data_IF_768146939934
#
_entry.id   IF_768146939934
#
_cell.length_a   1.000
_cell.length_b   1.000
_cell.length_c   1.000
_cell.angle_alpha   90.00
_cell.angle_beta   90.00
_cell.angle_gamma   90.00
#
_symmetry.space_group_name_H-M   'P 1'
#
loop_
_entity.id
_entity.type
_entity.pdbx_description
1 polymer ?
#
# COMPACT_ATOMS: atom_id res chain seq x y z
N UNK A 1 22.96 -8.42 -43.83
CA UNK A 1 23.54 -9.54 -43.34
C UNK A 1 23.98 -9.59 -41.98
N UNK A 2 23.04 -10.89 -41.11
CA UNK A 2 23.27 -11.31 -39.83
C UNK A 2 23.30 -10.64 -38.61
N UNK A 3 22.31 -11.11 -37.17
CA UNK A 3 22.03 -11.63 -37.07
C UNK A 3 21.00 -11.79 -35.55
N UNK A 4 20.07 -11.53 -34.84
CA UNK A 4 19.81 -11.29 -33.62
C UNK A 4 20.30 -11.69 -32.25
N UNK A 5 19.64 -11.14 -31.17
CA UNK A 5 19.92 -11.82 -30.05
C UNK A 5 18.56 -11.22 -29.08
N UNK A 6 17.66 -12.10 -28.73
CA UNK A 6 16.35 -11.97 -28.05
C UNK A 6 16.85 -12.81 -26.72
N UNK A 7 16.42 -11.81 -25.41
CA UNK A 7 15.82 -11.99 -24.22
C UNK A 7 15.51 -11.19 -23.64
N UNK A 8 14.20 -10.85 -23.26
CA UNK A 8 12.91 -11.09 -22.24
C UNK A 8 13.42 -10.84 -21.24
N UNK A 9 12.38 -9.96 -20.26
CA UNK A 9 11.57 -10.00 -19.01
C UNK A 9 10.55 -8.95 -19.04
N UNK A 10 9.66 -9.66 -18.70
CA UNK A 10 8.39 -8.62 -18.76
C UNK A 10 7.28 -8.96 -17.00
N UNK A 11 7.36 -7.63 -16.76
CA UNK A 11 6.61 -7.76 -15.20
C UNK A 11 5.31 -7.85 -14.74
N UNK A 12 4.56 -7.93 -14.16
CA UNK A 12 3.68 -8.08 -13.49
C UNK A 12 2.56 -7.41 -12.54
N UNK A 13 1.62 -6.98 -12.19
CA UNK A 13 1.57 -5.96 -11.09
C UNK A 13 0.18 -5.76 -10.29
N UNK A 14 0.41 -5.40 -8.57
CA UNK A 14 -0.80 -5.79 -8.07
C UNK A 14 -1.10 -4.31 -7.61
N UNK A 15 -2.61 -3.37 -7.45
CA UNK A 15 -2.60 -2.36 -6.92
C UNK A 15 -3.64 -2.33 -5.93
N UNK A 16 -3.80 -1.66 -4.67
CA UNK A 16 -4.66 -1.54 -3.72
C UNK A 16 -5.66 -0.52 -3.29
N UNK A 17 -6.80 0.01 -3.14
CA UNK A 17 -7.63 1.00 -2.71
C UNK A 17 -8.44 0.85 -2.35
N UNK A 18 -9.50 1.82 -1.35
CA UNK A 18 -10.30 2.35 -0.36
C UNK A 18 -11.81 2.97 -0.31
N UNK A 19 -12.74 2.79 -0.31
CA UNK A 19 -13.87 3.73 -0.12
C UNK A 19 -14.76 3.19 1.04
N UNK A 20 -15.96 4.17 1.88
CA UNK A 20 -16.15 4.60 3.21
C UNK A 20 -17.80 4.33 3.06
N UNK A 21 -18.45 4.29 4.04
CA UNK A 21 -19.62 4.12 4.55
C UNK A 21 -20.51 2.89 5.53
N UNK A 22 -20.49 2.51 6.85
CA UNK A 22 -21.62 2.56 8.11
C UNK A 22 -21.96 1.30 8.50
N UNK A 23 -21.30 1.23 10.06
CA UNK A 23 -21.54 0.45 11.03
C UNK A 23 -22.45 -0.81 11.22
N UNK A 24 -22.64 -1.71 11.92
CA UNK A 24 -23.26 -2.83 12.69
C UNK A 24 -22.64 -4.11 13.29
N UNK A 25 -22.62 -3.68 14.74
CA UNK A 25 -21.94 -4.87 15.74
C UNK A 25 -22.73 -5.76 15.92
N UNK A 26 -22.23 -7.66 15.85
CA UNK A 26 -23.14 -8.21 16.74
C UNK A 26 -21.88 -9.32 16.99
N UNK A 27 -21.80 -9.83 18.56
CA UNK A 27 -20.81 -10.13 18.78
C UNK A 27 -21.34 -11.84 19.20
N UNK A 28 -20.41 -12.96 18.50
CA UNK A 28 -20.63 -14.50 19.71
C UNK A 28 -19.84 -15.55 19.82
N UNK A 29 -19.90 -15.68 20.88
CA UNK A 29 -18.37 -16.77 22.08
C UNK A 29 -18.37 -17.66 21.46
N UNK A 30 -17.16 -18.06 21.38
CA UNK A 30 -16.11 -19.41 21.09
C UNK A 30 -16.22 -20.46 22.59
N UNK A 31 -17.09 -21.40 22.20
CA UNK A 31 -16.47 -22.51 23.51
C UNK A 31 -15.90 -23.59 22.50
N UNK A 32 -14.93 -23.83 22.95
CA UNK A 32 -14.02 -25.14 22.52
C UNK A 32 -14.75 -26.75 22.35
N UNK A 33 -13.99 -27.42 21.23
CA UNK A 33 -14.22 -28.80 21.71
C UNK A 33 -13.62 -29.56 20.18
N UNK A 34 -12.31 -30.72 20.35
CA UNK A 34 -11.97 -31.39 20.22
C UNK A 34 -11.38 -31.38 18.63
N UNK A 35 -10.07 -31.94 18.80
CA UNK A 35 -9.18 -32.23 17.37
C UNK A 35 -9.78 -33.66 16.42
N UNK A 36 -9.85 -33.59 15.81
CA UNK A 36 -9.84 -34.66 14.56
C UNK A 36 -8.84 -34.47 13.23
N UNK A 37 -8.06 -35.20 13.49
CA UNK A 37 -7.18 -35.88 11.96
C UNK A 37 -7.60 -36.34 10.84
N UNK A 38 -7.77 -35.79 9.71
CA UNK A 38 -8.01 -36.75 8.42
C UNK A 38 -7.52 -36.50 7.37
N UNK A 39 -7.29 -37.26 6.53
CA UNK A 39 -5.98 -37.53 5.50
C UNK A 39 -6.56 -36.15 4.24
N UNK A 40 -5.20 -36.16 3.30
CA UNK A 40 -5.72 -35.64 2.06
C UNK A 40 -6.91 -35.86 1.20
N UNK A 41 -7.76 -34.63 1.05
CA UNK A 41 -8.73 -35.09 -0.27
C UNK A 41 -8.90 -33.99 -1.37
N UNK A 42 -7.63 -33.87 -2.16
CA UNK A 42 -7.62 -33.25 -3.13
C UNK A 42 -8.92 -32.66 -3.93
N UNK A 43 -9.74 -31.81 -3.85
CA UNK A 43 -10.37 -31.18 -4.86
C UNK A 43 -11.64 -31.21 -5.15
N UNK A 44 -12.78 -31.29 -3.67
CA UNK A 44 -13.87 -31.71 -4.17
C UNK A 44 -14.07 -29.75 -4.10
N UNK A 45 -15.78 -29.56 -4.47
CA UNK A 45 -16.35 -27.84 -4.78
C UNK A 45 -16.22 -27.54 -3.21
N UNK A 46 -16.71 -28.00 -2.14
CA UNK A 46 -17.26 -27.27 -0.74
C UNK A 46 -15.36 -27.36 -0.15
N UNK A 47 -14.51 -27.22 -0.71
CA UNK A 47 -12.99 -26.72 -0.30
C UNK A 47 -12.49 -25.25 -0.43
N UNK A 48 -12.11 -24.67 0.16
CA UNK A 48 -11.85 -22.93 -0.19
C UNK A 48 -11.59 -22.88 -1.42
N UNK A 49 -10.44 -23.98 -2.00
CA UNK A 49 -9.73 -24.28 -3.26
C UNK A 49 -10.88 -24.28 -4.59
N UNK A 50 -11.61 -24.84 -3.95
CA UNK A 50 -12.74 -25.43 -4.95
C UNK A 50 -13.56 -24.24 -5.17
N UNK A 51 -14.11 -23.75 -3.92
CA UNK A 51 -14.89 -22.24 -3.98
C UNK A 51 -14.14 -21.05 -4.78
N UNK A 52 -12.85 -21.23 -4.49
CA UNK A 52 -11.76 -19.60 -5.64
C UNK A 52 -11.64 -20.57 -7.33
N UNK A 53 -11.37 -22.12 -7.73
CA UNK A 53 -11.67 -22.35 -8.83
C UNK A 53 -13.32 -22.29 -9.34
N UNK A 54 -14.69 -22.21 -8.40
CA UNK A 54 -15.53 -22.09 -8.99
C UNK A 54 -15.94 -20.65 -9.22
N UNK A 55 -15.07 -19.52 -8.54
CA UNK A 55 -15.06 -18.06 -8.62
C UNK A 55 -14.54 -17.46 -9.60
N UNK A 56 -13.56 -18.27 -10.20
CA UNK A 56 -12.40 -18.08 -11.42
C UNK A 56 -13.19 -18.66 -12.31
N UNK A 57 -13.88 -19.58 -12.38
CA UNK A 57 -14.68 -20.02 -14.11
C UNK A 57 -15.66 -18.73 -14.33
N UNK A 58 -16.67 -19.16 -13.36
CA UNK A 58 -17.55 -17.90 -13.33
C UNK A 58 -17.39 -16.76 -14.19
N UNK A 59 -16.09 -15.92 -13.48
CA UNK A 59 -15.50 -14.74 -14.37
C UNK A 59 -14.92 -15.07 -15.70
N UNK A 60 -14.17 -15.95 -15.72
CA UNK A 60 -13.88 -16.14 -17.05
C UNK A 60 -15.10 -16.49 -18.11
N UNK A 61 -16.38 -16.56 -17.53
CA UNK A 61 -17.44 -16.64 -18.60
C UNK A 61 -17.96 -15.78 -18.71
N UNK A 62 -18.15 -15.14 -17.57
CA UNK A 62 -18.39 -13.50 -17.84
C UNK A 62 -17.53 -12.76 -18.97
N UNK A 63 -16.29 -12.55 -18.83
CA UNK A 63 -15.17 -12.15 -19.78
C UNK A 63 -15.25 -12.45 -21.04
N UNK A 64 -15.91 -13.85 -21.20
CA UNK A 64 -16.38 -14.23 -22.58
C UNK A 64 -17.64 -13.86 -23.03
N UNK A 65 -18.12 -13.69 -21.49
CA UNK A 65 -19.89 -12.77 -22.24
C UNK A 65 -19.53 -11.74 -22.85
N UNK A 66 -18.63 -10.95 -22.37
CA UNK A 66 -18.29 -9.50 -22.04
C UNK A 66 -17.77 -9.15 -23.77
N UNK A 67 -17.73 -10.17 -24.31
CA UNK A 67 -17.20 -9.82 -25.72
C UNK A 67 -15.83 -9.34 -25.94
N UNK A 68 -14.77 -9.77 -25.35
CA UNK A 68 -13.31 -9.19 -25.71
C UNK A 68 -13.04 -10.20 -26.94
N UNK A 69 -12.76 -10.05 -28.00
CA UNK A 69 -13.20 -11.04 -29.16
C UNK A 69 -11.80 -12.26 -29.13
N UNK A 70 -11.69 -12.63 -29.50
CA UNK A 70 -10.74 -13.95 -29.94
C UNK A 70 -11.15 -15.17 -30.74
N UNK A 71 -12.11 -15.68 -30.83
CA UNK A 71 -13.00 -16.99 -31.51
C UNK A 71 -11.78 -17.83 -32.30
N UNK A 72 -11.59 -18.83 -31.46
CA UNK A 72 -11.11 -20.08 -32.11
C UNK A 72 -10.66 -21.68 -31.26
N UNK A 73 -11.23 -22.63 -32.25
CA UNK A 73 -11.45 -24.03 -31.12
C UNK A 73 -10.12 -23.79 -30.20
N UNK A 74 -10.43 -24.84 -28.53
CA UNK A 74 -9.91 -25.27 -27.93
C UNK A 74 -8.35 -25.70 -28.45
N UNK A 75 -7.31 -24.98 -28.50
CA UNK A 75 -5.61 -25.91 -28.13
C UNK A 75 -5.79 -26.86 -27.01
N UNK A 76 -5.62 -27.93 -26.99
CA UNK A 76 -5.57 -28.80 -26.41
C UNK A 76 -4.09 -28.57 -26.00
N UNK A 77 -4.04 -28.44 -24.35
CA UNK A 77 -2.18 -28.14 -24.06
C UNK A 77 -2.38 -26.67 -23.01
N UNK A 78 -3.41 -26.79 -22.00
CA UNK A 78 -3.34 -25.29 -21.39
C UNK A 78 -2.57 -25.53 -20.51
N UNK A 79 -0.96 -25.01 -20.48
CA UNK A 79 0.20 -24.29 -19.97
C UNK A 79 -0.97 -23.32 -19.82
N UNK A 80 -1.89 -22.83 -18.17
CA UNK A 80 -2.08 -21.56 -19.02
C UNK A 80 -1.38 -20.34 -18.79
N UNK A 81 -0.96 -19.98 -19.75
CA UNK A 81 -0.30 -18.53 -20.51
C UNK A 81 -0.87 -17.60 -19.72
N UNK A 82 -0.92 -17.01 -18.24
CA UNK A 82 -1.39 -16.21 -17.64
C UNK A 82 -1.57 -14.82 -18.28
N UNK A 83 -2.71 -14.16 -18.85
CA UNK A 83 -3.01 -12.89 -19.11
C UNK A 83 -1.76 -12.04 -18.67
N UNK A 84 -1.58 -11.05 -18.69
CA UNK A 84 -0.54 -10.21 -18.75
C UNK A 84 -1.99 -8.95 -18.43
N UNK A 85 -1.81 -8.44 -17.02
CA UNK A 85 -2.88 -7.80 -16.21
C UNK A 85 -2.98 -7.35 -14.98
N UNK A 86 -3.48 -6.19 -14.47
CA UNK A 86 -3.69 -5.61 -13.03
C UNK A 86 -4.42 -6.39 -12.34
N UNK A 87 -4.43 -7.17 -10.73
CA UNK A 87 -5.28 -7.22 -10.56
C UNK A 87 -5.31 -5.95 -9.53
N UNK A 88 -6.60 -6.07 -8.55
CA UNK A 88 -7.07 -5.23 -7.97
C UNK A 88 -7.68 -5.45 -6.38
N UNK A 89 -6.73 -5.45 -5.17
CA UNK A 89 -7.45 -5.81 -4.25
C UNK A 89 -7.93 -4.88 -3.62
N UNK A 90 -9.05 -4.87 -3.42
CA UNK A 90 -10.45 -3.69 -2.29
C UNK A 90 -10.97 -3.91 -1.64
N UNK A 91 -11.41 -2.43 -0.73
CA UNK A 91 -12.23 -2.88 0.81
C UNK A 91 -13.21 -2.91 0.20
N UNK A 92 -14.44 -3.74 0.63
CA UNK A 92 -16.16 -3.69 0.28
C UNK A 92 -16.35 -2.85 1.41
N UNK A 93 -15.82 -2.96 2.46
CA UNK A 93 -16.51 -2.48 3.60
C UNK A 93 -15.34 -1.07 4.15
N UNK A 94 -15.82 -1.03 5.68
CA UNK A 94 -15.02 0.20 6.32
C UNK A 94 -13.38 -0.39 7.27
N UNK A 95 -12.56 -0.91 6.05
CA UNK A 95 -11.14 -1.52 6.38
C UNK A 95 -11.30 -2.46 7.57
N UNK A 96 -9.86 -3.03 7.51
CA UNK A 96 -9.90 -4.62 8.39
C UNK A 96 -10.74 -5.71 8.01
N UNK A 97 -10.88 -5.35 6.43
CA UNK A 97 -12.20 -7.10 5.80
C UNK A 97 -10.82 -8.16 5.47
N UNK A 98 -9.58 -8.45 6.10
CA UNK A 98 -8.05 -8.85 6.29
C UNK A 98 -7.62 -8.75 4.87
N UNK A 99 -7.98 -8.11 3.90
CA UNK A 99 -7.20 -7.61 2.52
C UNK A 99 -5.79 -7.86 2.88
N UNK A 100 -5.19 -7.57 4.05
CA UNK A 100 -3.40 -7.98 4.26
C UNK A 100 -3.01 -8.98 3.87
N UNK A 101 -4.17 -9.81 4.27
CA UNK A 101 -3.56 -11.36 4.44
C UNK A 101 -4.19 -12.23 2.87
N UNK A 102 -5.00 -11.37 1.80
CA UNK A 102 -5.17 -11.57 0.65
C UNK A 102 -3.80 -11.28 -0.01
N UNK A 103 -3.70 -10.15 -0.06
CA UNK A 103 -2.28 -9.54 -0.65
C UNK A 103 -0.71 -10.18 -0.47
N UNK A 104 -0.76 -10.82 0.81
CA UNK A 104 0.55 -11.34 1.04
C UNK A 104 0.51 -12.40 0.69
N UNK A 105 -0.84 -13.44 0.64
CA UNK A 105 -0.64 -15.06 -0.30
C UNK A 105 -0.59 -14.41 -1.84
N UNK A 106 -1.25 -13.42 -2.49
CA UNK A 106 -1.45 -13.32 -3.74
C UNK A 106 0.33 -12.41 -4.52
N UNK A 107 0.63 -11.99 -3.30
CA UNK A 107 1.96 -11.40 -3.36
C UNK A 107 3.17 -12.22 -4.11
N UNK A 108 2.96 -13.37 -3.69
CA UNK A 108 4.24 -14.15 -3.98
C UNK A 108 4.10 -14.85 -5.42
N UNK A 109 2.86 -14.41 -6.35
CA UNK A 109 3.19 -14.87 -8.03
C UNK A 109 2.71 -13.46 -8.74
N UNK A 110 3.07 -12.34 -8.06
CA UNK A 110 2.78 -10.90 -8.77
C UNK A 110 4.76 -10.75 -8.71
N UNK A 111 4.77 -9.72 -9.53
CA UNK A 111 6.28 -9.28 -9.90
C UNK A 111 6.66 -7.84 -9.66
N UNK A 112 5.20 -6.94 -9.34
CA UNK A 112 5.05 -5.80 -8.65
C UNK A 112 3.74 -5.92 -7.62
N UNK A 113 3.92 -4.85 -6.65
CA UNK A 113 3.35 -5.01 -5.50
C UNK A 113 3.26 -3.42 -5.32
N UNK A 114 1.68 -2.55 -5.74
CA UNK A 114 2.14 -1.15 -5.55
C UNK A 114 0.73 -0.97 -4.87
N UNK A 115 0.99 0.33 -3.98
CA UNK A 115 0.32 1.20 -3.63
C UNK A 115 -0.04 1.81 -4.00
N UNK A 116 -1.42 2.66 -3.94
CA UNK A 116 -2.21 3.66 -5.03
C UNK A 116 -2.67 5.04 -4.43
N UNK A 117 -2.69 4.57 -2.94
CA UNK A 117 -4.03 5.55 -2.25
C UNK A 117 -3.47 5.19 -0.88
N UNK A 118 -4.34 6.65 0.08
CA UNK A 118 -4.17 6.42 1.41
C UNK A 118 -2.45 6.30 1.86
N UNK A 119 -2.13 6.51 3.17
CA UNK A 119 -0.81 6.82 3.44
C UNK A 119 -0.33 5.13 4.52
N UNK A 120 0.04 5.97 5.55
CA UNK A 120 0.31 4.73 6.75
C UNK A 120 -0.43 4.88 8.05
N UNK A 121 -1.50 5.38 7.54
CA UNK A 121 -3.46 4.62 8.49
C UNK A 121 -4.09 3.18 8.15
N UNK A 122 -3.02 2.87 7.62
CA UNK A 122 -3.47 1.39 7.04
C UNK A 122 -2.42 0.29 7.56
N UNK A 123 -2.42 -0.50 8.48
CA UNK A 123 -1.22 -1.71 8.23
C UNK A 123 -1.62 -3.07 8.30
N UNK A 124 -0.70 -3.69 7.96
CA UNK A 124 -1.03 -5.64 7.43
C UNK A 124 -0.04 -6.07 8.46
N UNK A 125 -0.10 -6.93 9.33
CA UNK A 125 0.72 -7.84 10.25
C UNK A 125 1.16 -9.42 9.09
N UNK A 126 2.49 -9.36 8.81
CA UNK A 126 2.32 -10.64 8.18
C UNK A 126 3.45 -11.88 9.02
N UNK A 127 2.91 -13.09 9.26
CA UNK A 127 4.08 -13.91 9.88
C UNK A 127 4.68 -14.83 8.43
N UNK A 128 6.09 -14.76 8.96
CA UNK A 128 6.72 -16.21 8.04
C UNK A 128 7.44 -16.84 9.26
N UNK A 129 7.06 -17.79 9.41
CA UNK A 129 7.22 -18.58 9.97
C UNK A 129 6.90 -18.48 11.25
N UNK A 130 8.14 -18.31 12.75
CA UNK A 130 7.73 -17.47 13.36
C UNK A 130 7.98 -16.14 13.77
N UNK A 131 8.43 -15.37 12.94
CA UNK A 131 8.60 -13.95 13.00
C UNK A 131 7.54 -13.02 12.34
N UNK A 132 6.89 -12.19 13.34
CA UNK A 132 5.97 -11.49 13.06
C UNK A 132 6.96 -9.68 12.54
N UNK A 133 6.16 -9.27 11.08
CA UNK A 133 6.75 -8.07 10.92
C UNK A 133 5.09 -7.48 10.45
N UNK A 134 5.37 -6.00 10.74
CA UNK A 134 4.48 -5.15 10.69
C UNK A 134 4.16 -3.79 9.94
N UNK A 135 3.97 -4.00 8.77
CA UNK A 135 4.28 -2.96 8.05
C UNK A 135 3.03 -1.93 7.69
N UNK A 136 3.34 -0.92 7.43
CA UNK A 136 2.04 0.09 7.62
C UNK A 136 1.86 1.10 5.67
N UNK A 137 3.43 1.25 5.59
CA UNK A 137 3.42 1.81 4.09
C UNK A 137 3.82 1.16 3.12
N UNK A 138 4.84 -0.19 3.20
CA UNK A 138 5.72 -0.45 2.50
C UNK A 138 4.27 -1.82 2.08
N UNK A 139 4.25 -2.13 0.94
CA UNK A 139 3.48 -3.10 0.09
C UNK A 139 3.55 -4.68 1.08
N UNK A 140 2.59 -5.40 0.93
CA UNK A 140 3.02 -6.96 1.96
C UNK A 140 4.18 -7.97 0.69
N UNK A 141 4.01 -7.15 -0.75
CA UNK A 141 4.81 -8.09 -1.44
C UNK A 141 6.46 -7.94 -1.17
N UNK A 142 6.79 -7.17 -0.44
CA UNK A 142 7.88 -6.76 0.37
C UNK A 142 8.85 -8.06 0.82
N UNK A 143 7.97 -8.75 0.80
CA UNK A 143 8.66 -10.58 1.31
C UNK A 143 8.94 -11.63 0.05
N UNK A 144 8.53 -11.12 -0.95
CA UNK A 144 8.41 -11.63 -2.39
C UNK A 144 9.81 -10.75 -2.78
N UNK A 145 11.14 -11.88 -2.53
CA UNK A 145 12.42 -11.41 -3.37
C UNK A 145 12.46 -11.14 -4.93
N UNK A 146 11.52 -11.48 -5.52
CA UNK A 146 11.13 -11.22 -7.11
C UNK A 146 10.46 -10.20 -6.99
N UNK A 147 9.45 -10.03 -6.68
CA UNK A 147 8.90 -8.78 -6.43
C UNK A 147 9.20 -7.66 -6.06
N UNK A 148 9.02 -6.13 -7.21
CA UNK A 148 9.37 -4.80 -6.98
C UNK A 148 8.14 -4.28 -6.11
N UNK A 149 8.27 -3.60 -4.98
CA UNK A 149 7.60 -2.76 -4.34
C UNK A 149 7.07 -1.51 -4.90
N UNK A 150 6.35 -0.93 -5.07
CA UNK A 150 5.76 0.49 -5.56
C UNK A 150 5.18 1.39 -4.58
N UNK A 151 5.87 2.72 -4.51
CA UNK A 151 4.52 3.30 -3.83
C UNK A 151 4.30 4.51 -4.56
N UNK A 152 3.09 4.51 -5.43
CA UNK A 152 2.30 5.40 -6.12
C UNK A 152 2.08 6.87 -6.34
N UNK A 153 1.91 7.46 -6.92
CA UNK A 153 1.82 8.96 -6.88
C UNK A 153 0.45 9.44 -5.76
N UNK A 154 -0.50 8.50 -5.96
CA UNK A 154 -1.61 9.09 -4.96
C UNK A 154 -1.45 8.76 -3.35
N UNK A 155 -0.25 8.50 -3.27
CA UNK A 155 -0.27 8.04 -1.67
C UNK A 155 0.41 9.17 -1.34
N UNK A 156 -0.23 9.66 -0.01
CA UNK A 156 0.31 10.10 1.08
C UNK A 156 1.73 9.55 2.21
N UNK A 157 3.21 10.02 1.90
CA UNK A 157 4.15 9.18 2.56
C UNK A 157 4.55 10.05 3.66
N UNK A 158 4.74 9.63 5.27
CA UNK A 158 5.47 10.03 6.09
C UNK A 158 7.09 9.19 6.35
N UNK A 159 8.19 9.66 5.35
CA UNK A 159 9.50 9.49 5.18
C UNK A 159 9.70 8.88 6.20
N UNK A 160 9.72 9.88 7.70
CA UNK A 160 10.10 9.18 9.05
C UNK A 160 10.18 8.03 9.20
N UNK A 161 8.77 7.59 9.28
CA UNK A 161 8.29 6.53 9.38
C UNK A 161 8.38 5.49 8.38
N UNK A 162 8.85 5.91 7.44
CA UNK A 162 8.42 4.67 5.86
C UNK A 162 10.08 4.30 6.04
N UNK A 163 11.18 5.01 6.03
CA UNK A 163 12.59 4.81 6.59
C UNK A 163 12.94 3.77 7.78
N UNK A 164 12.08 4.12 8.91
CA UNK A 164 12.20 3.47 9.87
C UNK A 164 11.69 1.72 9.60
N UNK A 165 10.84 1.63 8.77
CA UNK A 165 10.07 0.55 8.26
C UNK A 165 11.03 -0.61 7.13
N UNK A 166 12.14 0.28 6.53
CA UNK A 166 12.77 -0.08 6.14
C UNK A 166 13.90 -0.45 6.55
N UNK A 167 14.45 0.01 7.85
CA UNK A 167 15.75 -0.05 8.60
C UNK A 167 15.37 -1.23 9.24
N UNK A 168 14.23 -1.58 9.43
CA UNK A 168 13.27 -2.65 10.46
C UNK A 168 13.77 -3.91 9.24
N UNK A 169 13.32 -3.80 8.42
CA UNK A 169 13.28 -4.94 7.34
C UNK A 169 14.83 -5.30 6.88
N UNK A 170 15.80 -4.23 7.09
CA UNK A 170 17.36 -4.95 7.28
C UNK A 170 17.87 -5.01 7.83
N UNK A 171 17.10 -4.87 9.36
CA UNK A 171 17.94 -5.53 10.89
C UNK A 171 17.02 -6.88 11.04
N UNK A 172 16.00 -7.54 10.30
CA UNK A 172 15.38 -8.56 10.49
C UNK A 172 16.55 -9.89 9.08
N UNK A 173 17.28 -9.21 8.32
CA UNK A 173 17.59 -9.61 7.49
C UNK A 173 17.01 -9.71 5.93
N UNK A 174 15.82 -8.87 5.82
CA UNK A 174 15.15 -8.23 4.47
C UNK A 174 15.75 -7.85 3.75
N UNK A 175 16.23 -8.31 2.71
CA UNK A 175 17.20 -7.61 1.57
C UNK A 175 16.39 -6.81 0.33
N UNK A 176 16.24 -5.56 0.93
CA UNK A 176 15.07 -4.66 -0.47
C UNK A 176 15.49 -3.42 -1.64
N UNK A 177 16.58 -4.09 -1.03
CA UNK A 177 17.35 -2.55 -2.15
C UNK A 177 17.78 -2.92 -3.83
N UNK A 178 17.05 -1.76 -4.39
CA UNK A 178 16.15 -2.08 -5.83
C UNK A 178 15.20 -2.31 -6.04
N UNK A 179 14.57 -3.03 -4.77
CA UNK A 179 12.64 -3.18 -5.05
C UNK A 179 11.91 -2.30 -4.51
N UNK A 180 12.57 -1.70 -3.92
CA UNK A 180 11.32 0.11 -3.42
C UNK A 180 11.45 1.20 -4.10
N UNK A 181 10.38 1.18 -4.93
CA UNK A 181 10.19 2.75 -5.58
C UNK A 181 9.42 2.98 -5.02
N UNK A 182 9.88 4.60 -4.97
CA UNK A 182 8.55 5.90 -4.58
C UNK A 182 8.68 6.74 -5.57
N UNK A 183 7.22 6.96 -6.13
CA UNK A 183 7.29 8.14 -6.31
C UNK A 183 7.21 9.46 -6.09
N UNK A 184 8.10 10.04 -6.97
CA UNK A 184 8.88 11.58 -7.07
C UNK A 184 7.48 12.50 -7.01
N UNK A 185 6.02 11.69 -7.82
CA UNK A 185 4.58 12.72 -7.16
C UNK A 185 3.80 12.27 -6.09
N UNK A 186 4.82 11.24 -5.27
CA UNK A 186 3.69 10.82 -3.86
C UNK A 186 4.08 12.34 -3.15
N UNK A 187 3.01 12.51 -2.13
CA UNK A 187 2.75 13.95 -1.31
C UNK A 187 3.32 13.19 0.10
N UNK A 188 4.47 14.28 0.66
CA UNK A 188 4.95 14.10 2.02
C UNK A 188 3.66 14.20 3.25
N UNK A 189 3.60 13.68 4.10
CA UNK A 189 3.29 13.90 5.38
C UNK A 189 4.24 14.77 6.29
N UNK A 190 4.28 15.42 7.09
CA UNK A 190 5.46 16.25 7.66
C UNK A 190 4.88 15.54 9.24
N UNK A 191 5.85 15.90 10.16
CA UNK A 191 4.99 15.77 11.74
C UNK A 191 4.06 17.17 12.01
N UNK A 192 4.43 18.01 11.25
CA UNK A 192 3.34 18.78 11.99
C UNK A 192 1.83 18.73 11.44
N UNK A 193 1.90 18.02 10.06
CA UNK A 193 0.93 17.46 9.74
C UNK A 193 -0.24 16.32 10.71
N UNK A 194 0.43 15.62 11.38
CA UNK A 194 0.13 14.79 12.91
C UNK A 194 -0.18 15.61 13.70
N UNK A 195 0.22 16.54 14.44
CA UNK A 195 0.41 17.58 15.38
C UNK A 195 -1.07 17.85 14.48
N UNK A 196 -1.49 18.60 13.69
CA UNK A 196 -2.30 19.26 13.37
C UNK A 196 -3.74 18.28 12.88
N UNK A 197 -3.89 16.99 12.44
CA UNK A 197 -4.61 16.56 12.66
C UNK A 197 -5.22 16.13 14.32
N UNK A 198 -4.26 15.85 15.27
CA UNK A 198 -5.04 15.65 16.29
C UNK A 198 -5.40 16.67 16.74
N UNK A 199 -4.69 18.10 16.71
CA UNK A 199 -5.84 19.58 16.84
C UNK A 199 -7.67 19.05 16.29
N UNK A 200 -7.55 19.06 15.08
CA UNK A 200 -8.78 19.08 14.20
C UNK A 200 -10.09 18.28 15.15
N UNK A 201 -9.29 16.59 15.58
CA UNK A 201 -9.89 16.12 16.63
C UNK A 201 -10.10 16.57 17.85
N UNK A 202 -9.43 17.39 18.17
CA UNK A 202 -9.49 18.01 19.65
C UNK A 202 -10.70 18.56 19.72
N UNK A 203 -10.54 19.69 18.32
CA UNK A 203 -11.42 20.77 18.29
C UNK A 203 -13.05 20.17 17.72
N UNK A 204 -12.99 19.20 17.05
CA UNK A 204 -14.14 18.53 16.62
C UNK A 204 -15.00 18.18 18.22
N UNK A 205 -14.32 17.92 19.21
CA UNK A 205 -14.67 17.42 20.46
C UNK A 205 -15.48 16.15 20.06
N UNK A 206 -17.06 16.50 20.63
CA UNK A 206 -17.99 15.15 20.44
C UNK A 206 -18.05 14.27 18.97
N UNK A 207 -18.07 15.32 18.05
CA UNK A 207 -17.96 15.26 16.97
C UNK A 207 -16.77 14.48 15.68
N UNK A 208 -15.92 14.09 16.83
CA UNK A 208 -14.78 12.77 16.36
C UNK A 208 -15.10 12.39 15.23
N UNK A 209 -14.16 12.49 13.91
CA UNK A 209 -13.88 11.35 13.18
C UNK A 209 -13.45 10.12 13.65
N UNK A 210 -12.81 10.29 14.66
CA UNK A 210 -11.69 9.36 14.81
C UNK A 210 -10.54 8.89 13.91
N UNK A 211 -9.92 10.26 13.75
CA UNK A 211 -8.88 9.40 12.72
C UNK A 211 -7.77 8.80 13.02
N UNK A 212 -6.65 8.36 12.65
CA UNK A 212 -5.59 7.71 13.11
C UNK A 212 -4.47 8.73 13.48
N UNK A 213 -4.86 9.80 14.00
CA UNK A 213 -3.38 11.01 13.78
C UNK A 213 -2.63 11.21 13.57
N UNK A 214 -2.39 10.98 12.02
CA UNK A 214 -1.51 10.26 11.39
C UNK A 214 -1.02 11.20 10.09
N UNK A 215 -1.68 12.08 10.24
CA UNK A 215 -2.07 13.45 9.27
C UNK A 215 -1.83 13.03 7.74
N UNK A 216 -2.37 12.32 8.05
CA UNK A 216 -3.42 11.65 6.41
C UNK A 216 -4.12 13.09 5.70
N UNK A 217 -5.15 13.28 6.51
CA UNK A 217 -6.36 14.16 6.09
C UNK A 217 -5.69 15.17 6.05
N UNK A 218 -4.53 16.19 6.48
CA UNK A 218 -4.03 17.37 6.54
C UNK A 218 -3.29 17.18 5.54
N UNK A 219 -2.37 16.19 4.88
CA UNK A 219 -1.83 15.86 4.01
C UNK A 219 -2.33 16.49 2.62
N UNK A 220 -3.88 15.25 2.75
CA UNK A 220 -4.22 15.61 1.33
C UNK A 220 -5.13 16.52 1.08
N UNK A 221 -5.31 17.36 2.49
CA UNK A 221 -5.95 18.63 2.32
C UNK A 221 -4.32 19.41 1.79
N UNK A 222 -3.74 19.75 2.08
CA UNK A 222 -2.44 20.12 1.53
C UNK A 222 -1.89 20.04 -0.01
N UNK A 223 -2.61 18.77 -0.29
CA UNK A 223 -2.41 18.75 -1.70
C UNK A 223 -3.76 19.30 -2.89
N UNK A 224 -4.83 19.58 -2.34
CA UNK A 224 -5.63 19.47 -2.90
C UNK A 224 -5.66 21.23 -2.89
N UNK A 225 -5.08 21.49 -1.95
CA UNK A 225 -5.02 23.08 -1.97
C UNK A 225 -4.09 23.72 -2.62
N UNK A 226 -3.20 22.62 -2.98
CA UNK A 226 -2.32 22.77 -4.20
C UNK A 226 -0.69 23.57 -3.24
N UNK A 227 -1.06 23.30 -1.95
CA UNK A 227 0.45 23.89 -1.15
C UNK A 227 0.92 22.57 -0.74
N UNK A 228 0.87 21.39 -0.69
CA UNK A 228 1.87 20.51 -0.39
C UNK A 228 2.88 19.82 -1.08
N UNK A 229 3.97 19.68 -0.21
CA UNK A 229 5.31 19.31 -0.83
C UNK A 229 5.40 17.81 -1.37
N UNK A 230 5.73 17.33 -2.19
CA UNK A 230 6.22 15.99 -3.08
C UNK A 230 7.81 15.17 -2.66
N UNK A 231 7.85 14.31 -3.03
CA UNK A 231 9.13 13.62 -3.10
C UNK A 231 10.42 14.30 -3.81
N UNK A 232 9.73 14.04 -5.51
CA UNK A 232 11.02 14.98 -6.04
C UNK A 232 10.92 16.12 -5.78
N UNK A 233 10.31 16.83 -5.04
CA UNK A 233 10.88 18.28 -4.88
C UNK A 233 11.92 18.40 -3.89
N UNK A 234 12.53 17.15 -2.85
CA UNK A 234 13.26 17.06 -2.51
C UNK A 234 14.76 16.84 -3.24
N UNK A 235 14.69 16.71 -4.70
CA UNK A 235 16.07 17.06 -5.34
C UNK A 235 16.25 18.33 -5.60
N UNK A 236 15.29 19.41 -5.65
CA UNK A 236 15.07 20.32 -5.80
C UNK A 236 15.43 21.58 -4.32
N UNK A 237 16.69 21.20 -3.88
CA UNK A 237 16.55 22.07 -2.40
C UNK A 237 16.12 23.18 -2.02
N UNK A 238 16.52 24.13 -2.85
CA UNK A 238 16.36 25.28 -2.80
C UNK A 238 14.37 25.38 -3.16
N UNK A 239 13.88 25.27 -3.81
CA UNK A 239 12.49 25.33 -4.04
C UNK A 239 11.84 24.62 -2.98
N UNK A 240 12.31 23.22 -2.43
CA UNK A 240 11.55 22.48 -1.29
C UNK A 240 11.98 23.49 -0.14
N UNK A 241 12.84 24.38 0.45
CA UNK A 241 13.09 24.52 1.77
C UNK A 241 12.11 26.04 1.51
N UNK A 242 11.96 27.06 0.65
CA UNK A 242 11.51 27.99 0.20
C UNK A 242 9.89 27.18 0.53
N UNK A 243 9.31 26.57 0.20
CA UNK A 243 7.52 25.75 -0.07
C UNK A 243 7.62 25.01 1.14
N UNK A 244 8.25 24.69 2.09
CA UNK A 244 8.32 23.96 3.22
C UNK A 244 8.20 25.12 4.06
N UNK A 245 9.21 26.15 4.04
CA UNK A 245 8.44 27.38 5.26
C UNK A 245 7.52 27.72 5.17
N UNK A 246 7.17 28.26 3.97
CA UNK A 246 5.73 28.78 3.63
C UNK A 246 4.56 28.14 3.97
N UNK A 247 4.70 26.37 3.77
CA UNK A 247 3.13 25.48 4.58
C UNK A 247 3.59 25.67 5.82
N UNK A 248 4.85 25.64 6.42
CA UNK A 248 4.58 25.60 7.85
C UNK A 248 4.12 26.41 8.41
N UNK A 249 4.15 27.61 8.17
CA UNK A 249 3.89 29.23 8.74
C UNK A 249 2.44 29.66 8.27
N UNK A 250 1.80 28.64 7.00
CA UNK A 250 0.24 28.10 7.14
C UNK A 250 -0.03 27.84 8.39
N UNK A 251 0.48 26.58 8.44
CA UNK A 251 -0.04 25.46 9.52
C UNK A 251 -0.21 26.38 10.59
N UNK A 252 1.45 27.42 11.30
CA UNK A 252 1.05 27.99 12.41
C UNK A 252 0.26 29.16 12.91
N UNK A 253 -0.21 29.51 11.36
CA UNK A 253 -1.28 30.53 11.54
C UNK A 253 -2.56 30.37 11.53
N UNK A 254 -2.86 28.64 10.78
CA UNK A 254 -4.30 28.54 10.77
C UNK A 254 -4.37 27.62 12.33
N UNK A 255 -3.41 27.57 12.85
CA UNK A 255 -3.32 26.32 13.94
C UNK A 255 -3.00 27.17 15.74
N UNK A 256 -3.70 28.04 16.07
CA UNK A 256 -2.78 28.49 17.31
C UNK A 256 -2.07 27.65 18.33
N UNK A 257 -0.69 27.57 18.60
CA UNK A 257 -0.13 27.03 19.51
C UNK A 257 0.39 25.83 19.09
N UNK A 258 0.28 25.95 17.36
CA UNK A 258 1.23 25.04 16.71
C UNK A 258 2.96 25.71 16.79
N UNK A 259 3.71 24.93 17.10
CA UNK A 259 5.33 25.13 17.11
C UNK A 259 5.48 24.19 15.83
N UNK A 260 6.43 25.10 15.11
CA UNK A 260 7.27 23.97 14.41
C UNK A 260 8.43 24.52 14.45
N UNK A 261 9.63 23.23 14.32
CA UNK A 261 11.07 23.84 14.50
C UNK A 261 11.32 23.68 12.91
N UNK A 262 11.21 24.39 12.34
CA UNK A 262 11.61 24.51 10.86
C UNK A 262 12.76 24.08 10.42
N UNK A 263 14.07 24.68 10.93
CA UNK A 263 14.82 24.93 10.75
C UNK A 263 15.65 23.19 11.07
N UNK A 264 15.37 22.16 12.10
CA UNK A 264 15.71 20.98 12.75
C UNK A 264 14.98 20.05 11.54
N UNK A 265 13.51 20.13 11.01
CA UNK A 265 12.88 19.30 9.92
C UNK A 265 13.56 19.68 8.22
N UNK A 266 13.93 20.98 8.22
CA UNK A 266 14.69 21.03 6.99
C UNK A 266 15.82 20.20 7.30
N UNK A 267 17.00 20.35 8.45
CA UNK A 267 18.29 19.88 8.79
C UNK A 267 17.96 18.21 8.25
N UNK A 268 16.83 17.66 8.85
CA UNK A 268 16.81 16.58 8.59
C UNK A 268 16.18 15.92 7.45
N UNK A 269 15.09 16.95 6.82
CA UNK A 269 14.89 16.00 5.30
C UNK A 269 16.14 16.22 4.44
N UNK A 270 16.72 17.34 4.53
CA UNK A 270 18.58 17.35 3.60
C UNK A 270 19.31 16.13 3.66
N UNK A 271 19.35 15.39 5.30
CA UNK A 271 20.23 14.29 5.31
C UNK A 271 19.46 13.35 4.82
N UNK A 272 18.03 13.11 4.54
CA UNK A 272 17.50 11.57 4.29
C UNK A 272 17.35 11.80 3.09
N UNK A 273 17.25 12.87 2.29
CA UNK A 273 16.63 13.09 0.45
C UNK A 273 17.64 12.12 -0.29
N UNK A 274 19.13 11.90 -0.45
CA UNK A 274 19.52 10.66 -0.90
C UNK A 274 19.13 9.87 -0.81
N UNK A 275 18.70 9.15 0.50
CA UNK A 275 17.83 7.67 0.59
C UNK A 275 16.52 7.65 0.10
N UNK A 276 16.07 8.36 -0.36
CA UNK A 276 14.87 8.76 -0.91
C UNK A 276 14.71 8.99 -2.41
N UNK A 277 15.35 9.54 -2.91
CA UNK A 277 15.89 10.05 -4.42
C UNK A 277 16.36 8.90 -5.17
N UNK A 278 16.88 7.98 -4.63
CA UNK A 278 17.51 7.08 -5.22
C UNK A 278 16.95 5.82 -6.61
#
# INVERSE_FOLDING_TARGET
>A
MLRGVAARHGKTFLAAGSALGGFGLGSVSVSESNEAKCEDDMGGPTTIMGLLKDIASKVNNLETAIGVSGGGPPKSGLVASRSHGIDVVLGSQWGDEGKGKLVDKLSQEYDLCTRVAGGSNAGHTIMVGDKKYKFHLLPSGILNEKATCVIGNGVVIHLPSFLNELDSLTSNGIEYQGRVKISDRAHIVFDFHQTVDGQIESRLGRNKIGTTRKGIGPAYASKIQRNGLRVGDLQRWDYFESRFRALAEHHMNAFPGLKIDIDGQLRYYKRIAPRVCS
#
